data_IF_865311855077
#
_entry.id   IF_865311855077
#
_cell.length_a   1.000
_cell.length_b   1.000
_cell.length_c   1.000
_cell.angle_alpha   90.00
_cell.angle_beta   90.00
_cell.angle_gamma   90.00
#
_symmetry.space_group_name_H-M   'P 1'
#
loop_
_entity.id
_entity.type
_entity.pdbx_description
1 polymer ?
#
# COMPACT_ATOMS: atom_id res chain seq x y z
N UNK A 1 -75.53 -19.83 -29.19
CA UNK A 1 -74.73 -19.65 -28.03
C UNK A 1 -73.24 -19.57 -28.12
N UNK A 2 -72.76 -19.38 -27.49
CA UNK A 2 -71.44 -18.48 -27.56
C UNK A 2 -70.41 -19.50 -27.28
N UNK A 3 -68.80 -19.56 -28.19
CA UNK A 3 -67.58 -19.30 -26.96
C UNK A 3 -66.78 -18.94 -28.03
N UNK A 4 -66.46 -17.44 -27.77
CA UNK A 4 -65.19 -16.84 -27.98
C UNK A 4 -63.84 -17.81 -27.16
N UNK A 5 -62.75 -17.73 -28.00
CA UNK A 5 -61.59 -17.64 -27.19
C UNK A 5 -60.51 -16.81 -27.73
N UNK A 6 -60.27 -15.90 -26.70
CA UNK A 6 -59.49 -15.18 -27.19
C UNK A 6 -57.95 -16.21 -27.11
N UNK A 7 -56.81 -15.44 -27.99
CA UNK A 7 -55.34 -16.25 -27.63
C UNK A 7 -54.78 -14.91 -28.06
N UNK A 8 -53.75 -14.56 -27.18
CA UNK A 8 -53.36 -13.26 -26.76
C UNK A 8 -51.96 -12.59 -27.99
N UNK A 9 -51.92 -11.94 -29.01
CA UNK A 9 -50.62 -11.87 -29.26
C UNK A 9 -49.45 -11.22 -28.96
N UNK A 10 -49.01 -11.66 -27.71
CA UNK A 10 -47.61 -11.19 -27.13
C UNK A 10 -46.64 -10.42 -28.34
N UNK A 11 -46.82 -9.11 -27.89
CA UNK A 11 -45.63 -7.96 -28.43
C UNK A 11 -44.45 -8.79 -27.93
N UNK A 12 -43.71 -9.10 -28.15
CA UNK A 12 -42.26 -8.83 -27.70
C UNK A 12 -41.22 -7.75 -27.84
N UNK A 13 -42.01 -6.54 -26.26
CA UNK A 13 -41.06 -5.40 -26.42
C UNK A 13 -39.76 -5.80 -25.61
N UNK A 14 -38.60 -5.62 -26.30
CA UNK A 14 -37.71 -6.08 -26.07
C UNK A 14 -36.95 -4.75 -25.46
N UNK A 15 -37.37 -4.80 -24.25
CA UNK A 15 -37.20 -3.43 -23.35
C UNK A 15 -35.19 -4.02 -22.92
N UNK A 16 -34.45 -3.34 -23.76
CA UNK A 16 -33.21 -3.52 -23.75
C UNK A 16 -32.30 -2.90 -22.12
N UNK A 17 -32.60 -3.49 -20.93
CA UNK A 17 -31.71 -3.17 -19.96
C UNK A 17 -30.52 -2.84 -19.56
N UNK A 18 -29.99 -1.90 -20.02
CA UNK A 18 -28.72 -1.36 -19.54
C UNK A 18 -28.40 -1.83 -18.25
N UNK A 19 -28.19 -3.26 -18.10
CA UNK A 19 -27.50 -3.37 -16.61
C UNK A 19 -26.04 -3.06 -16.23
N UNK A 20 -26.17 -1.69 -15.69
CA UNK A 20 -24.63 -1.70 -15.55
C UNK A 20 -24.13 -2.55 -14.05
N UNK A 21 -23.29 -3.50 -14.29
CA UNK A 21 -22.89 -4.13 -13.56
C UNK A 21 -21.83 -3.30 -12.31
N UNK A 22 -22.65 -2.80 -11.43
CA UNK A 22 -21.28 -2.15 -10.30
C UNK A 22 -20.55 -3.14 -10.46
N UNK A 23 -19.19 -2.66 -10.93
CA UNK A 23 -18.20 -3.90 -10.36
C UNK A 23 -18.14 -4.00 -9.19
N UNK A 24 -18.82 -5.38 -8.41
CA UNK A 24 -18.32 -5.68 -6.94
C UNK A 24 -16.77 -5.16 -7.08
N UNK A 25 -16.21 -4.21 -6.25
CA UNK A 25 -14.96 -4.58 -6.44
C UNK A 25 -14.62 -5.71 -5.22
N UNK A 26 -14.36 -6.82 -6.09
CA UNK A 26 -13.58 -8.07 -5.27
C UNK A 26 -12.32 -7.19 -4.63
N UNK A 27 -11.92 -7.36 -3.32
CA UNK A 27 -11.08 -6.55 -2.67
C UNK A 27 -10.08 -8.07 -2.61
N UNK A 28 -9.01 -7.87 -4.00
CA UNK A 28 -7.84 -9.00 -4.01
C UNK A 28 -7.02 -8.67 -3.02
N UNK A 29 -7.13 -10.44 -2.52
CA UNK A 29 -6.06 -10.52 -1.18
C UNK A 29 -4.95 -10.96 -1.25
N UNK A 30 -3.46 -11.37 -1.04
CA UNK A 30 -3.09 -11.98 -0.82
C UNK A 30 -2.32 -12.87 0.64
N UNK A 31 -2.11 -13.51 0.55
CA UNK A 31 -1.19 -14.31 1.68
C UNK A 31 0.01 -14.53 2.07
N UNK A 32 0.55 -14.76 3.12
CA UNK A 32 2.17 -15.55 3.23
C UNK A 32 1.79 -16.91 4.14
N UNK A 33 3.06 -17.51 3.99
CA UNK A 33 3.17 -18.40 4.45
C UNK A 33 3.00 -18.44 6.22
N UNK A 34 3.21 -17.48 6.73
CA UNK A 34 2.87 -17.23 8.03
C UNK A 34 0.93 -17.28 8.77
N UNK A 35 0.58 -17.06 7.68
CA UNK A 35 -0.75 -17.07 7.59
C UNK A 35 -1.79 -15.42 7.49
N UNK A 36 -0.81 -14.57 7.16
CA UNK A 36 -1.10 -13.30 7.61
C UNK A 36 -2.14 -12.87 5.77
N UNK A 37 -2.99 -12.33 6.22
CA UNK A 37 -4.12 -11.74 4.99
C UNK A 37 -3.90 -10.52 4.66
N UNK A 38 -3.08 -10.18 3.24
CA UNK A 38 -3.05 -8.72 3.09
C UNK A 38 -4.15 -7.86 2.13
N UNK A 39 -5.02 -6.91 2.12
CA UNK A 39 -5.90 -6.48 1.33
C UNK A 39 -4.72 -5.93 -0.48
N UNK A 40 -4.97 -6.42 -1.25
CA UNK A 40 -4.37 -5.51 -2.83
C UNK A 40 -5.14 -4.71 -2.99
N UNK A 41 -4.46 -3.49 -4.20
CA UNK A 41 -5.32 -2.51 -5.21
C UNK A 41 -4.51 -2.14 -6.34
N UNK A 42 -4.85 -2.38 -7.62
CA UNK A 42 -4.34 -2.13 -8.51
C UNK A 42 -4.53 -0.10 -8.30
N UNK A 43 -3.54 0.88 -8.04
CA UNK A 43 -3.44 2.33 -8.08
C UNK A 43 -3.49 2.44 -8.97
N UNK A 44 -3.88 3.85 -9.17
CA UNK A 44 -3.72 5.01 -10.28
C UNK A 44 -2.62 4.90 -11.31
N UNK A 45 -1.14 4.73 -10.85
CA UNK A 45 -0.12 4.60 -11.40
C UNK A 45 0.01 3.13 -11.97
N UNK A 46 -1.47 1.86 -12.52
CA UNK A 46 -1.05 0.91 -13.10
C UNK A 46 -0.27 -0.36 -12.45
N UNK A 47 0.27 -0.07 -11.03
CA UNK A 47 0.79 -1.43 -10.47
C UNK A 47 -0.15 -2.27 -9.21
N UNK A 48 0.08 -2.94 -9.02
CA UNK A 48 -0.69 -3.49 -7.61
C UNK A 48 0.05 -3.31 -6.18
N UNK A 49 -0.46 -2.68 -5.14
CA UNK A 49 0.40 -2.56 -3.90
C UNK A 49 -0.75 -2.71 -2.89
N UNK A 50 0.37 -3.75 -1.77
CA UNK A 50 -0.46 -3.83 -0.95
C UNK A 50 -0.93 -2.47 -0.34
N UNK A 51 -2.45 -2.43 0.80
CA UNK A 51 -3.20 -1.41 1.22
C UNK A 51 -2.90 -2.02 2.53
N UNK A 52 -2.31 -2.45 3.40
CA UNK A 52 -1.52 -2.94 4.50
C UNK A 52 0.04 -3.15 4.42
N UNK A 53 0.58 -2.37 5.77
CA UNK A 53 1.94 -3.28 6.18
C UNK A 53 2.73 -4.36 6.44
N UNK A 54 3.28 -4.71 5.70
CA UNK A 54 3.77 -6.27 5.51
C UNK A 54 3.67 -6.44 6.97
N UNK A 55 4.19 -8.28 7.06
CA UNK A 55 3.99 -8.77 8.68
C UNK A 55 4.50 -9.88 8.44
N UNK A 56 4.95 -9.66 7.50
CA UNK A 56 5.72 -11.83 7.36
C UNK A 56 6.86 -11.61 8.57
N UNK A 57 7.17 -12.58 8.55
CA UNK A 57 8.31 -12.95 9.75
C UNK A 57 9.47 -12.92 9.20
N UNK A 58 10.99 -12.74 9.10
CA UNK A 58 11.83 -12.81 8.75
C UNK A 58 12.50 -12.67 9.83
N UNK A 59 13.95 -12.58 9.71
CA UNK A 59 15.40 -12.46 10.56
C UNK A 59 15.58 -10.70 10.04
N UNK A 60 15.73 -9.80 11.04
CA UNK A 60 15.72 -8.44 11.28
C UNK A 60 14.16 -7.78 10.64
N UNK A 61 13.24 -8.44 11.44
CA UNK A 61 12.22 -8.06 11.79
C UNK A 61 11.54 -7.91 12.69
N UNK A 62 10.86 -6.77 13.38
CA UNK A 62 9.99 -6.62 14.76
C UNK A 62 9.01 -6.12 14.97
N UNK A 63 8.00 -6.39 15.63
CA UNK A 63 6.84 -5.71 15.77
C UNK A 63 7.22 -4.14 16.79
N UNK A 64 6.60 -2.81 16.36
CA UNK A 64 6.64 -1.60 17.51
C UNK A 64 7.13 -2.06 18.97
N UNK A 65 8.15 -1.63 19.81
CA UNK A 65 7.99 -2.18 20.85
C UNK A 65 7.90 -3.76 21.51
N UNK A 66 8.28 -4.69 20.52
CA UNK A 66 8.32 -6.00 20.91
C UNK A 66 7.15 -6.89 20.96
N UNK A 67 5.87 -5.75 20.76
CA UNK A 67 4.25 -6.30 21.01
C UNK A 67 3.75 -6.64 19.96
N UNK A 68 3.44 -7.91 19.67
CA UNK A 68 2.40 -8.65 18.52
C UNK A 68 1.49 -8.10 18.64
N UNK A 69 0.72 -7.06 19.17
CA UNK A 69 -0.40 -5.98 19.10
C UNK A 69 -0.11 -5.07 18.20
N UNK A 70 0.99 -4.88 17.88
CA UNK A 70 1.55 -3.45 17.18
C UNK A 70 1.93 -4.23 16.10
N UNK A 71 2.34 -5.10 15.54
CA UNK A 71 1.86 -5.97 14.81
C UNK A 71 1.19 -5.98 13.51
N UNK A 72 -0.10 -6.09 13.84
CA UNK A 72 -1.59 -6.46 13.95
C UNK A 72 -2.14 -4.95 13.34
N UNK A 73 -1.15 -3.80 13.66
CA UNK A 73 -2.06 -2.48 13.36
C UNK A 73 -1.21 -1.65 12.42
N UNK A 74 0.04 -2.00 12.37
CA UNK A 74 1.21 -1.06 11.42
C UNK A 74 2.32 -2.07 11.23
N UNK A 75 2.14 -3.49 10.59
CA UNK A 75 3.05 -4.25 10.66
C UNK A 75 4.20 -4.96 11.06
N UNK A 76 4.98 -5.31 10.67
CA UNK A 76 6.58 -5.41 11.10
C UNK A 76 7.43 -3.87 10.47
N UNK A 77 8.34 -4.14 11.25
CA UNK A 77 9.98 -3.05 10.79
C UNK A 77 10.54 -3.96 11.01
N UNK A 78 11.17 -3.62 9.48
CA UNK A 78 12.19 -4.34 8.57
C UNK A 78 13.30 -3.38 8.23
N UNK A 79 14.68 -4.09 8.79
CA UNK A 79 15.94 -3.67 7.28
C UNK A 79 15.94 -3.21 6.01
N UNK A 80 16.34 -2.65 5.73
CA UNK A 80 16.66 -2.75 4.37
C UNK A 80 16.59 -3.98 3.36
N UNK A 81 17.48 -4.66 4.02
CA UNK A 81 17.68 -6.24 3.42
C UNK A 81 16.58 -7.28 3.86
N UNK A 82 16.03 -7.21 5.03
CA UNK A 82 14.79 -7.52 5.29
C UNK A 82 14.03 -7.74 4.53
N UNK A 83 13.09 -6.05 4.49
CA UNK A 83 12.42 -5.32 3.23
C UNK A 83 12.45 -6.09 2.25
N UNK A 84 13.50 -6.38 1.27
CA UNK A 84 13.25 -7.45 0.16
C UNK A 84 13.03 -8.89 0.47
N UNK A 85 13.76 -9.33 1.22
CA UNK A 85 13.39 -10.62 1.11
C UNK A 85 12.11 -11.41 1.76
N UNK A 86 11.41 -10.26 2.66
CA UNK A 86 10.08 -10.45 2.98
C UNK A 86 8.74 -9.95 2.11
N UNK A 87 9.09 -9.25 0.79
CA UNK A 87 8.40 -9.37 -0.33
C UNK A 87 8.33 -9.98 -1.38
N UNK A 88 9.42 -10.47 -1.29
CA UNK A 88 9.86 -11.86 -2.05
C UNK A 88 9.30 -13.37 -1.86
N UNK A 89 8.72 -13.56 0.06
CA UNK A 89 7.77 -14.75 0.08
C UNK A 89 6.71 -14.05 -0.02
N UNK A 90 5.72 -13.34 -0.84
CA UNK A 90 4.74 -13.17 -1.28
C UNK A 90 4.41 -13.55 -2.53
N UNK A 91 5.60 -13.90 -3.17
CA UNK A 91 6.00 -15.26 -4.18
C UNK A 91 5.68 -13.74 -5.46
N UNK A 92 5.73 -14.99 -6.71
CA UNK A 92 5.70 -14.61 -8.14
C UNK A 92 5.44 -12.94 -8.45
N UNK A 93 6.29 -12.00 -8.65
CA UNK A 93 6.03 -10.26 -9.47
C UNK A 93 6.53 -9.65 -8.24
N UNK A 94 5.92 -9.99 -6.72
CA UNK A 94 5.80 -9.42 -5.83
C UNK A 94 7.61 -9.22 -5.23
N UNK A 95 7.58 -7.80 -5.12
CA UNK A 95 8.76 -7.00 -4.79
C UNK A 95 8.49 -5.38 -3.86
N UNK A 96 10.52 -5.28 -3.21
CA UNK A 96 9.64 -4.21 -2.24
C UNK A 96 10.06 -2.69 -3.51
N UNK A 97 9.13 -1.69 -3.09
CA UNK A 97 9.12 -0.58 -3.69
C UNK A 97 9.91 0.00 -4.38
N UNK A 98 10.35 0.68 -5.26
CA UNK A 98 11.51 1.52 -5.56
C UNK A 98 10.73 2.93 -5.41
N UNK A 99 11.83 3.95 -5.16
CA UNK A 99 12.03 5.35 -5.42
C UNK A 99 10.75 5.62 -6.06
N UNK A 100 11.19 5.39 -7.54
CA UNK A 100 10.53 5.54 -8.87
C UNK A 100 8.65 5.14 -9.06
N UNK A 101 8.58 4.00 -8.19
CA UNK A 101 6.75 3.29 -7.85
C UNK A 101 6.61 4.09 -6.97
N UNK A 102 7.11 5.00 -5.77
CA UNK A 102 6.88 5.64 -4.86
C UNK A 102 6.18 6.94 -5.48
N UNK A 103 7.18 7.78 -5.91
CA UNK A 103 6.74 8.84 -6.77
C UNK A 103 5.74 8.47 -8.18
N UNK A 104 6.32 7.73 -8.56
CA UNK A 104 4.98 7.33 -9.71
C UNK A 104 3.82 7.33 -9.20
N UNK A 105 3.33 6.48 -8.18
CA UNK A 105 2.18 6.39 -7.28
C UNK A 105 1.28 8.15 -6.37
N UNK A 106 2.51 8.65 -5.38
CA UNK A 106 2.41 9.60 -5.35
C UNK A 106 2.23 11.07 -6.41
N UNK A 107 2.31 10.97 -7.57
CA UNK A 107 2.28 12.09 -8.75
C UNK A 107 0.57 12.01 -8.96
N UNK A 108 -0.16 10.58 -8.84
CA UNK A 108 -1.35 10.84 -9.42
C UNK A 108 -2.54 11.64 -8.28
N UNK A 109 -1.24 12.01 -6.86
CA UNK A 109 -2.04 12.45 -5.42
C UNK A 109 -1.27 13.84 -4.81
N UNK A 110 -0.38 14.57 -6.25
CA UNK A 110 0.04 15.91 -6.31
C UNK A 110 1.28 15.80 -6.05
N UNK A 111 2.38 14.70 -5.77
CA UNK A 111 3.65 14.59 -5.74
C UNK A 111 3.58 14.43 -4.02
N UNK A 112 4.64 13.59 -3.73
CA UNK A 112 5.59 13.97 -2.91
C UNK A 112 6.46 15.23 -2.70
N UNK A 113 6.91 15.50 -1.83
CA UNK A 113 7.75 17.03 -1.09
C UNK A 113 8.42 17.48 -1.55
N UNK A 114 9.26 16.63 -2.92
CA UNK A 114 10.14 16.75 -3.80
C UNK A 114 9.97 17.17 -5.19
N UNK A 115 8.66 17.55 -5.74
CA UNK A 115 7.50 17.51 -6.33
C UNK A 115 6.64 18.13 -6.45
N UNK A 116 6.25 18.59 -5.20
CA UNK A 116 4.66 18.86 -4.79
C UNK A 116 4.87 20.45 -4.66
N UNK A 117 3.76 21.23 -5.16
CA UNK A 117 3.47 22.84 -4.43
C UNK A 117 2.92 23.06 -3.79
N UNK A 118 2.63 21.88 -2.80
CA UNK A 118 2.13 22.06 -1.16
C UNK A 118 3.04 21.69 0.01
N UNK A 119 3.89 21.08 -0.75
CA UNK A 119 5.04 20.54 0.29
C UNK A 119 4.59 18.74 0.51
N UNK A 120 4.10 18.34 -0.26
CA UNK A 120 3.50 16.95 -0.12
C UNK A 120 2.04 16.38 0.60
N UNK A 121 1.44 17.64 0.73
CA UNK A 121 0.43 17.63 2.17
C UNK A 121 -1.41 16.73 1.28
N UNK A 122 -1.27 17.27 0.06
CA UNK A 122 -2.49 16.19 -0.79
C UNK A 122 -2.38 15.04 -0.78
N UNK A 123 -0.92 14.52 -1.57
CA UNK A 123 -0.39 13.28 -1.38
C UNK A 123 -0.83 12.36 0.00
N UNK A 124 -0.21 12.87 1.48
CA UNK A 124 -0.34 12.61 2.75
C UNK A 124 -1.59 12.24 2.64
N UNK A 125 -3.21 13.68 2.67
CA UNK A 125 -4.13 13.21 2.93
C UNK A 125 -4.98 12.15 2.19
N UNK A 126 -4.35 11.82 0.63
CA UNK A 126 -5.29 11.06 0.24
C UNK A 126 -4.29 9.40 0.19
N UNK A 127 -3.40 9.23 0.87
CA UNK A 127 -2.51 8.04 1.21
C UNK A 127 -2.24 7.51 2.41
N UNK A 128 -2.88 8.18 3.00
CA UNK A 128 -2.73 7.72 4.53
C UNK A 128 -4.38 7.01 5.12
N UNK A 129 -4.12 6.33 6.19
CA UNK A 129 -5.34 5.64 6.73
C UNK A 129 -6.45 6.79 6.85
N UNK A 130 -7.77 6.28 6.10
CA UNK A 130 -8.61 7.11 6.55
C UNK A 130 -8.86 8.21 5.10
N UNK A 131 -7.81 7.94 4.10
CA UNK A 131 -7.90 8.73 2.64
C UNK A 131 -8.28 8.45 1.84
N UNK A 132 -9.10 8.92 -0.01
CA UNK A 132 -9.28 8.78 -0.57
C UNK A 132 -9.02 7.40 -1.39
N UNK A 133 -7.41 7.44 -1.18
CA UNK A 133 -6.61 6.34 -2.16
C UNK A 133 -6.84 5.15 -1.90
N UNK A 134 -7.68 4.56 -0.56
CA UNK A 134 -7.66 3.38 0.01
C UNK A 134 -5.88 2.46 -0.04
N UNK A 135 -4.63 3.72 -0.02
CA UNK A 135 -3.71 3.10 0.30
C UNK A 135 -3.15 2.32 1.82
N UNK A 136 -3.78 3.56 2.84
CA UNK A 136 -4.07 2.86 4.30
C UNK A 136 -2.46 3.13 4.39
N UNK A 137 -1.39 3.88 4.43
CA UNK A 137 -0.55 4.24 4.91
C UNK A 137 -0.38 4.40 6.22
N UNK A 138 0.09 3.52 7.64
CA UNK A 138 0.02 3.78 8.66
C UNK A 138 0.89 4.76 9.11
N UNK A 139 1.50 5.09 10.79
CA UNK A 139 2.45 5.77 11.43
C UNK A 139 2.74 5.23 12.27
N UNK A 140 3.43 3.81 11.84
CA UNK A 140 4.19 2.72 12.51
C UNK A 140 5.58 2.64 13.40
N UNK A 141 6.28 4.30 13.12
CA UNK A 141 7.37 4.99 13.99
C UNK A 141 8.77 3.93 12.90
N UNK A 142 9.94 4.34 13.86
CA UNK A 142 11.06 3.34 13.51
C UNK A 142 11.42 2.42 14.56
N UNK A 143 12.59 1.32 13.50
CA UNK A 143 13.68 1.32 15.50
C UNK A 143 14.63 1.88 14.48
N UNK A 144 15.52 2.23 15.31
CA UNK A 144 16.53 3.39 15.42
C UNK A 144 17.92 2.51 15.14
N UNK A 145 19.20 2.78 14.20
CA UNK A 145 20.05 2.31 14.51
C UNK A 145 21.22 1.41 15.86
N UNK A 146 21.35 2.81 16.46
CA UNK A 146 21.42 3.02 17.69
C UNK A 146 20.73 2.18 18.99
N UNK A 147 21.36 1.26 19.16
CA UNK A 147 20.48 0.76 20.34
C UNK A 147 19.49 -0.15 20.40
N UNK A 148 18.31 -0.01 18.92
CA UNK A 148 17.73 -0.61 18.43
C UNK A 148 15.84 0.07 19.29
N UNK A 149 16.22 1.18 19.37
CA UNK A 149 15.21 1.96 20.30
C UNK A 149 13.95 2.29 19.19
N UNK A 150 12.64 1.87 19.53
CA UNK A 150 11.31 2.32 18.88
C UNK A 150 11.34 3.71 18.94
N UNK A 151 10.72 4.16 18.27
CA UNK A 151 10.13 5.48 18.13
C UNK A 151 9.33 6.17 17.20
N UNK A 152 8.49 7.08 17.53
CA UNK A 152 7.89 8.05 16.12
C UNK A 152 6.63 7.14 16.19
N UNK A 153 6.38 6.44 16.56
CA UNK A 153 4.42 5.36 16.86
C UNK A 153 3.91 6.98 17.01
N UNK A 154 3.04 7.01 15.73
CA UNK A 154 1.79 8.11 15.45
C UNK A 154 2.42 9.10 14.96
N UNK A 155 3.67 9.20 15.15
CA UNK A 155 3.93 10.37 14.69
C UNK A 155 4.67 10.46 13.12
N UNK A 156 5.43 9.05 12.71
CA UNK A 156 5.82 9.01 11.39
C UNK A 156 5.71 7.76 11.01
N UNK A 157 5.35 7.29 9.76
CA UNK A 157 5.66 6.49 9.02
C UNK A 157 6.63 6.46 7.98
N UNK A 158 7.74 5.51 8.31
CA UNK A 158 9.28 5.59 7.45
C UNK A 158 8.53 4.07 6.61
N UNK A 159 8.75 4.55 4.90
CA UNK A 159 8.15 3.18 3.95
C UNK A 159 9.64 3.26 3.61
N UNK A 160 10.25 1.43 3.36
CA UNK A 160 11.73 1.24 2.40
C UNK A 160 11.12 1.32 1.25
N UNK A 161 12.18 2.01 0.35
CA UNK A 161 12.28 2.33 -0.81
C UNK A 161 13.47 0.77 -1.48
N UNK A 162 13.48 0.29 -2.66
CA UNK A 162 14.83 -0.92 -2.66
C UNK A 162 15.80 0.17 -3.45
N UNK A 163 15.60 1.74 -3.89
CA UNK A 163 16.50 2.67 -4.51
C UNK A 163 17.99 2.98 -3.18
N UNK A 164 18.48 2.40 -3.63
CA UNK A 164 19.84 2.81 -2.81
C UNK A 164 20.49 4.00 -3.11
N UNK A 165 21.59 4.45 -2.17
CA UNK A 165 21.97 5.89 -2.49
C UNK A 165 23.65 5.49 -2.21
N UNK A 166 24.02 5.26 -1.23
CA UNK A 166 25.23 4.16 -1.31
C UNK A 166 25.08 2.67 -0.26
N UNK A 167 26.28 2.36 0.33
CA UNK A 167 26.52 1.16 0.65
C UNK A 167 26.10 1.27 2.20
N UNK A 168 25.45 2.21 2.90
CA UNK A 168 25.21 2.58 4.17
C UNK A 168 23.62 3.05 4.19
N UNK A 169 23.04 3.63 3.24
CA UNK A 169 22.08 4.16 3.01
C UNK A 169 21.45 4.18 1.69
N UNK A 170 19.56 4.21 2.09
CA UNK A 170 18.83 4.02 0.91
C UNK A 170 17.81 5.30 0.77
N UNK A 171 16.96 5.40 0.15
CA UNK A 171 15.66 6.14 -0.46
C UNK A 171 15.05 5.73 0.41
N UNK A 172 13.95 6.71 1.49
CA UNK A 172 12.68 6.21 2.02
C UNK A 172 11.29 7.23 1.73
N UNK A 173 10.61 7.11 1.40
CA UNK A 173 9.08 8.06 1.90
C UNK A 173 8.64 7.97 3.79
N UNK A 174 8.80 9.24 3.92
CA UNK A 174 7.97 9.56 5.20
C UNK A 174 6.64 9.73 5.21
N UNK A 175 5.75 9.34 6.16
CA UNK A 175 4.21 10.29 6.21
C UNK A 175 4.54 10.53 7.79
N UNK A 176 4.63 12.55 7.52
CA UNK A 176 4.51 12.82 8.48
C UNK A 176 3.59 13.59 9.17
N UNK A 177 3.30 13.29 10.96
CA UNK A 177 1.56 13.88 10.94
C UNK A 177 1.63 15.22 11.37
N UNK A 178 3.09 15.68 11.90
CA UNK A 178 2.80 17.09 12.29
C UNK A 178 2.92 18.00 11.29
N UNK A 179 3.84 17.78 9.79
CA UNK A 179 3.37 18.35 9.14
C UNK A 179 2.07 18.04 8.22
N UNK A 180 1.31 17.11 8.18
CA UNK A 180 0.64 16.21 7.25
C UNK A 180 0.93 16.33 5.99
N UNK A 181 2.59 15.75 5.76
CA UNK A 181 3.06 16.09 4.47
C UNK A 181 3.57 14.33 4.28
N UNK A 182 3.69 13.73 2.74
CA UNK A 182 4.34 13.17 2.48
C UNK A 182 6.44 13.05 1.53
N UNK A 183 6.99 13.12 2.32
CA UNK A 183 8.45 13.30 2.25
C UNK A 183 8.67 12.28 1.42
N UNK A 184 9.62 12.85 0.48
CA UNK A 184 10.76 11.70 -0.32
C UNK A 184 11.90 12.00 0.36
N UNK A 185 12.75 11.38 1.62
CA UNK A 185 14.01 11.45 2.32
C UNK A 185 15.26 10.70 1.28
N UNK A 186 16.18 11.65 1.69
CA UNK A 186 17.47 11.69 0.80
C UNK A 186 18.33 10.33 1.98
N UNK A 187 17.96 9.83 2.63
CA UNK A 187 18.67 8.54 3.28
C UNK A 187 18.00 8.21 4.55
N UNK A 188 18.10 6.84 4.75
CA UNK A 188 17.86 6.15 5.88
C UNK A 188 19.36 5.22 5.86
N UNK A 189 19.88 4.95 7.40
CA UNK A 189 20.26 3.59 7.31
C UNK A 189 19.81 2.62 7.32
N UNK A 190 20.58 1.73 5.99
CA UNK A 190 20.06 0.11 6.24
C UNK A 190 19.63 -0.67 7.20
N UNK A 191 20.47 -0.22 8.36
CA UNK A 191 20.30 -0.59 9.20
C UNK A 191 19.10 -0.65 10.32
N UNK A 192 18.44 0.39 10.24
CA UNK A 192 17.15 0.76 10.90
C UNK A 192 15.72 0.06 10.44
N UNK A 193 15.09 -0.03 11.24
CA UNK A 193 13.93 -0.34 11.18
C UNK A 193 12.84 0.74 10.54
N UNK A 194 12.01 -0.17 9.22
CA UNK A 194 10.84 0.93 9.04
C UNK A 194 9.96 -0.04 7.65
N UNK A 195 8.68 0.63 8.05
CA UNK A 195 7.63 -0.27 7.05
C UNK A 195 7.86 -0.62 6.10
N UNK A 196 6.97 -1.24 5.44
CA UNK A 196 7.27 -1.94 3.50
C UNK A 196 5.99 -2.27 3.14
N UNK A 197 5.69 -1.22 1.98
CA UNK A 197 4.87 -1.77 0.91
C UNK A 197 5.18 -2.56 -0.39
N UNK A 198 4.93 -3.63 -0.66
CA UNK A 198 5.41 -4.86 -1.63
C UNK A 198 4.32 -4.11 -2.64
N UNK A 199 4.81 -4.12 -4.06
CA UNK A 199 4.71 -4.07 -5.25
C UNK A 199 4.77 -5.00 -5.92
N UNK A 200 3.68 -5.08 -7.16
CA UNK A 200 3.72 -5.92 -7.94
C UNK A 200 3.33 -5.53 -9.26
N UNK A 201 4.20 -5.21 -10.28
CA UNK A 201 3.70 -4.76 -11.23
C UNK A 201 3.14 -5.45 -12.50
N UNK A 202 1.87 -4.86 -12.72
CA UNK A 202 1.12 -5.68 -13.73
C UNK A 202 1.40 -5.00 -14.98
N UNK A 203 1.46 -6.13 -16.20
CA UNK A 203 1.65 -6.05 -17.49
C UNK A 203 0.43 -5.01 -18.27
N UNK A 204 0.99 -3.96 -19.03
CA UNK A 204 0.46 -3.30 -19.79
C UNK A 204 -0.43 -4.30 -20.97
N UNK A 205 -1.84 -4.66 -20.91
CA UNK A 205 -2.19 -5.12 -22.25
C UNK A 205 -2.38 -4.13 -22.91
#
# INVERSE_FOLDING_TARGET
>A
MPNKLLTLILLNVCIQGMSTAAKCQTRETISDADGNTYSVKVMPDGNQWLTQDLNVRVDSSWCFADDPANCKIYGRLYTYASAAEACGMLGNGWRLSSRKDWEGLSDHYGGASNKSKDGGKTAYKALQTGGESGFNATLGGNRELEGGKYARLNKHGFYWTNTEIDALTAWNFNFGAGGKALHCQDGMEKREGASVRCIRTMAKH
#
